data_IF_051364831771
#
_entry.id   IF_051364831771
#
_cell.length_a   1.000
_cell.length_b   1.000
_cell.length_c   1.000
_cell.angle_alpha   90.00
_cell.angle_beta   90.00
_cell.angle_gamma   90.00
#
_symmetry.space_group_name_H-M   'P 1'
#
loop_
_entity.id
_entity.type
_entity.pdbx_description
1 polymer ?
#
# COMPACT_ATOMS: atom_id res chain seq x y z
N UNK A 1 50.81 -13.96 -44.78
CA UNK A 1 49.52 -13.99 -45.45
C UNK A 1 48.76 -15.04 -45.17
N UNK A 2 47.84 -15.41 -44.33
CA UNK A 2 47.17 -14.36 -43.23
C UNK A 2 46.20 -15.18 -42.25
N UNK A 3 46.56 -14.43 -40.95
CA UNK A 3 45.74 -15.12 -39.95
C UNK A 3 44.23 -14.41 -40.05
N UNK A 4 43.21 -15.41 -39.97
CA UNK A 4 41.82 -15.05 -39.62
C UNK A 4 41.31 -14.50 -38.45
N UNK A 5 40.59 -13.52 -38.44
CA UNK A 5 40.94 -13.15 -36.70
C UNK A 5 39.22 -13.55 -36.18
N UNK A 6 38.99 -13.61 -35.01
CA UNK A 6 37.84 -14.65 -34.33
C UNK A 6 36.37 -13.84 -34.51
N UNK A 7 35.64 -14.77 -35.10
CA UNK A 7 34.18 -14.68 -35.21
C UNK A 7 33.65 -14.64 -34.18
N UNK A 8 33.72 -14.39 -32.78
CA UNK A 8 33.09 -14.31 -31.97
C UNK A 8 32.88 -13.47 -30.67
N UNK A 9 33.76 -12.16 -31.17
CA UNK A 9 33.94 -10.92 -30.85
C UNK A 9 32.71 -9.75 -31.80
N UNK A 10 31.94 -10.26 -32.83
CA UNK A 10 31.25 -9.52 -33.70
C UNK A 10 29.45 -10.11 -33.12
N UNK A 11 29.80 -10.95 -32.50
CA UNK A 11 27.87 -11.70 -32.42
C UNK A 11 27.59 -11.09 -30.67
N UNK A 12 29.14 -11.03 -30.21
CA UNK A 12 28.52 -10.13 -28.73
C UNK A 12 28.37 -8.51 -29.12
N UNK A 13 28.60 -7.94 -29.53
CA UNK A 13 28.09 -6.68 -30.15
C UNK A 13 26.65 -6.51 -30.65
N UNK A 14 26.38 -7.65 -31.21
CA UNK A 14 25.16 -8.01 -31.64
C UNK A 14 24.08 -8.29 -31.04
N UNK A 15 24.66 -9.26 -29.96
CA UNK A 15 23.30 -9.33 -28.45
C UNK A 15 23.62 -8.21 -27.47
N UNK A 16 24.70 -7.05 -27.71
CA UNK A 16 24.31 -5.54 -27.06
C UNK A 16 23.18 -4.87 -27.76
N UNK A 17 23.28 -4.90 -28.78
CA UNK A 17 22.36 -3.95 -29.02
C UNK A 17 20.77 -4.89 -29.60
N UNK A 18 20.66 -5.58 -28.62
CA UNK A 18 19.03 -5.85 -28.39
C UNK A 18 19.04 -5.68 -27.08
N UNK A 19 19.60 -5.15 -26.01
CA UNK A 19 19.82 -4.22 -24.67
C UNK A 19 19.60 -3.18 -24.33
N UNK A 20 18.96 -2.23 -25.88
CA UNK A 20 18.57 -1.38 -25.69
C UNK A 20 17.19 -1.48 -26.12
N UNK A 21 16.37 -1.60 -24.36
CA UNK A 21 15.05 -2.00 -24.51
C UNK A 21 14.65 -0.22 -25.15
N UNK A 22 14.10 0.86 -25.55
CA UNK A 22 13.97 2.01 -25.68
C UNK A 22 12.83 2.04 -24.83
N UNK A 23 12.99 2.71 -23.78
CA UNK A 23 12.59 3.05 -22.34
C UNK A 23 11.37 4.21 -23.27
N UNK A 24 10.43 3.60 -24.16
CA UNK A 24 9.25 4.33 -23.99
C UNK A 24 8.64 4.89 -22.96
N UNK A 25 9.05 5.33 -22.39
CA UNK A 25 8.16 6.70 -21.43
C UNK A 25 7.13 7.04 -21.85
N UNK A 26 6.12 6.13 -21.33
CA UNK A 26 5.06 6.69 -21.91
C UNK A 26 4.15 7.98 -21.63
N UNK A 27 4.78 9.04 -22.23
CA UNK A 27 4.75 10.11 -21.86
C UNK A 27 2.97 10.34 -22.32
N UNK A 28 2.39 10.43 -20.68
CA UNK A 28 1.05 11.05 -20.71
C UNK A 28 1.20 12.11 -20.98
N UNK A 29 0.61 12.94 -22.18
CA UNK A 29 0.87 14.83 -22.59
C UNK A 29 -0.10 15.26 -22.34
N UNK A 30 -0.49 15.22 -20.91
CA UNK A 30 -1.20 16.02 -20.10
C UNK A 30 -0.92 17.14 -19.63
N UNK A 31 -1.37 18.25 -19.30
CA UNK A 31 -0.95 19.77 -18.70
C UNK A 31 -1.34 19.43 -17.83
N UNK A 32 0.06 19.71 -16.92
CA UNK A 32 0.18 19.76 -15.34
C UNK A 32 0.44 21.09 -14.87
N UNK A 33 -0.40 21.71 -13.81
CA UNK A 33 0.38 23.01 -13.52
C UNK A 33 0.54 23.00 -11.84
N UNK A 34 0.64 22.07 -11.38
CA UNK A 34 0.80 21.56 -9.88
C UNK A 34 1.18 20.18 -10.03
N UNK A 35 2.49 20.31 -9.23
CA UNK A 35 3.05 18.52 -8.86
C UNK A 35 3.58 18.74 -7.27
N UNK A 36 3.38 17.21 -6.78
CA UNK A 36 2.82 17.28 -5.73
C UNK A 36 4.41 16.09 -5.67
N UNK A 37 5.47 15.84 -3.97
CA UNK A 37 6.12 14.87 -3.82
C UNK A 37 6.12 14.73 -2.50
N UNK A 38 5.93 13.63 -2.38
CA UNK A 38 6.03 12.28 -1.33
C UNK A 38 7.48 12.15 -0.59
N UNK A 39 7.81 12.51 0.07
CA UNK A 39 9.70 11.92 -0.04
C UNK A 39 9.44 10.85 0.85
N UNK A 40 10.81 10.20 1.06
CA UNK A 40 10.92 9.00 1.62
C UNK A 40 10.11 8.82 3.27
N UNK A 41 10.79 10.55 3.76
CA UNK A 41 10.01 10.70 5.22
C UNK A 41 8.27 10.44 5.33
N UNK A 42 7.74 11.12 4.34
CA UNK A 42 6.40 10.92 4.02
C UNK A 42 6.41 9.61 3.66
N UNK A 43 6.80 8.84 3.19
CA UNK A 43 6.50 7.51 2.67
C UNK A 43 6.50 6.18 3.90
N UNK A 44 7.71 6.87 5.00
CA UNK A 44 8.20 6.17 6.16
C UNK A 44 6.35 6.55 7.06
N UNK A 45 5.49 7.87 7.14
CA UNK A 45 5.17 8.51 8.12
C UNK A 45 3.63 7.97 7.41
N UNK A 46 3.71 7.24 6.44
CA UNK A 46 1.90 7.28 5.62
C UNK A 46 2.38 5.26 5.86
N UNK A 47 3.51 4.59 6.15
CA UNK A 47 3.53 3.48 6.19
C UNK A 47 3.47 3.16 7.48
N UNK A 48 3.91 3.43 8.69
CA UNK A 48 3.57 3.70 10.11
C UNK A 48 1.73 4.03 10.57
N UNK A 49 1.22 5.01 9.28
CA UNK A 49 -0.16 4.94 9.51
C UNK A 49 -0.74 3.72 8.77
N UNK A 50 -0.36 3.39 7.98
CA UNK A 50 -1.13 2.00 7.44
C UNK A 50 -0.75 0.95 7.95
N UNK A 51 0.55 0.29 8.92
CA UNK A 51 0.43 -0.34 9.73
C UNK A 51 -0.68 -1.06 11.24
N UNK A 52 -0.70 0.31 11.50
CA UNK A 52 -1.47 0.67 12.64
C UNK A 52 -3.13 0.21 12.59
N UNK A 53 -3.33 0.48 11.26
CA UNK A 53 -5.15 1.05 10.44
C UNK A 53 -4.65 -0.72 10.15
N UNK A 54 -4.22 -1.71 9.26
CA UNK A 54 -3.97 -2.87 9.12
C UNK A 54 -4.26 -3.78 10.48
N UNK A 55 -3.46 -3.49 11.25
CA UNK A 55 -3.25 -4.72 12.52
C UNK A 55 -4.97 -4.02 13.16
N UNK A 56 -5.39 -3.14 13.23
CA UNK A 56 -6.53 -3.00 13.64
C UNK A 56 -7.70 -3.31 12.95
N UNK A 57 -7.38 -3.83 11.64
CA UNK A 57 -8.45 -4.27 11.24
C UNK A 57 -8.38 -6.01 10.64
N UNK A 58 -7.13 -6.57 10.99
CA UNK A 58 -6.44 -7.72 11.09
C UNK A 58 -7.28 -8.23 12.47
N UNK A 59 -7.18 -7.76 13.55
CA UNK A 59 -7.33 -8.59 14.77
C UNK A 59 -9.10 -7.58 15.60
N UNK A 60 -10.05 -8.98 16.02
CA UNK A 60 -9.34 -10.35 16.29
C UNK A 60 -9.80 -10.96 14.32
N UNK A 61 -8.49 -11.88 14.59
CA UNK A 61 -8.96 -13.06 12.94
C UNK A 61 -9.26 -14.13 13.55
N UNK A 62 -10.33 -14.97 13.26
CA UNK A 62 -10.79 -16.11 13.34
C UNK A 62 -10.43 -17.20 11.95
N UNK A 63 -9.21 -18.07 12.39
CA UNK A 63 -8.77 -19.22 11.15
C UNK A 63 -9.86 -19.88 11.48
N UNK A 64 -9.75 -20.57 10.34
CA UNK A 64 -11.08 -21.79 10.03
C UNK A 64 -10.28 -23.45 11.01
N UNK A 65 -10.92 -24.32 11.48
CA UNK A 65 -10.75 -25.42 12.09
C UNK A 65 -9.90 -26.51 11.64
N UNK A 66 -8.73 -27.06 12.33
CA UNK A 66 -8.21 -27.49 11.37
C UNK A 66 -7.97 -28.92 12.35
N UNK A 67 -8.13 -29.99 10.91
CA UNK A 67 -8.79 -31.18 11.55
C UNK A 67 -7.59 -32.31 11.11
N UNK A 68 -7.17 -32.80 12.11
CA UNK A 68 -5.71 -34.40 11.56
C UNK A 68 -6.29 -36.06 12.52
N UNK A 69 -5.84 -36.51 11.32
CA UNK A 69 -5.66 -38.39 12.18
C UNK A 69 -4.27 -38.85 12.23
N UNK A 70 -3.70 -39.10 13.05
CA UNK A 70 -2.81 -40.08 13.23
C UNK A 70 -2.76 -41.32 13.94
N UNK A 71 -1.82 -42.28 13.43
CA UNK A 71 -1.36 -43.15 14.06
C UNK A 71 -0.18 -43.41 14.93
N UNK A 72 -1.01 -43.78 16.20
CA UNK A 72 0.14 -43.86 17.33
C UNK A 72 0.48 -45.20 17.55
N UNK A 73 2.08 -45.80 17.68
CA UNK A 73 2.03 -47.36 18.47
C UNK A 73 1.24 -47.17 19.48
N UNK A 74 0.71 -48.48 19.69
CA UNK A 74 0.17 -49.07 21.07
C UNK A 74 -1.66 -48.41 20.69
N UNK A 75 -1.43 -47.41 21.07
CA UNK A 75 -2.69 -46.10 20.86
C UNK A 75 -3.79 -46.59 19.84
N UNK A 76 -3.04 -46.98 18.77
CA UNK A 76 -4.01 -47.02 17.89
C UNK A 76 -4.47 -45.32 16.92
N UNK A 77 -5.56 -45.32 16.22
CA UNK A 77 -6.09 -43.83 15.61
C UNK A 77 -6.55 -42.93 16.32
N UNK A 78 -5.71 -41.91 16.44
CA UNK A 78 -6.19 -40.72 17.41
C UNK A 78 -6.56 -39.65 16.25
N UNK A 79 -7.69 -39.41 16.39
CA UNK A 79 -8.29 -37.85 15.69
C UNK A 79 -8.14 -37.05 16.40
N UNK A 80 -7.69 -35.56 16.03
CA UNK A 80 -7.18 -34.09 16.48
C UNK A 80 -7.90 -33.36 15.88
N UNK A 81 -8.56 -31.88 16.77
CA UNK A 81 -8.95 -30.82 15.92
C UNK A 81 -8.51 -29.99 16.76
N UNK A 82 -8.00 -28.94 16.02
CA UNK A 82 -8.07 -27.81 16.70
C UNK A 82 -9.07 -26.10 16.42
N UNK A 83 -9.76 -25.51 17.38
CA UNK A 83 -10.94 -24.86 16.77
C UNK A 83 -11.31 -23.32 17.26
N UNK A 84 -11.47 -22.62 17.24
CA UNK A 84 -11.65 -21.71 17.89
C UNK A 84 -10.13 -20.94 17.67
N UNK A 85 -9.19 -20.64 16.94
CA UNK A 85 -8.23 -20.40 16.12
C UNK A 85 -8.23 -18.59 16.23
N UNK A 86 -7.64 -18.20 17.10
CA UNK A 86 -8.06 -16.56 17.27
C UNK A 86 -6.93 -15.92 17.24
N UNK A 87 -6.22 -14.87 16.27
CA UNK A 87 -5.32 -14.16 16.51
C UNK A 87 -5.60 -12.94 17.26
N UNK A 88 -5.00 -12.56 18.33
CA UNK A 88 -5.67 -11.47 18.99
C UNK A 88 -4.71 -10.25 19.48
N UNK A 89 -3.48 -10.63 19.03
CA UNK A 89 -2.37 -9.57 19.21
C UNK A 89 -1.13 -9.94 18.08
N UNK A 90 -0.75 -8.90 17.55
CA UNK A 90 0.09 -8.03 16.47
C UNK A 90 1.03 -7.47 16.72
N UNK A 91 2.32 -7.33 16.77
CA UNK A 91 3.30 -6.17 16.73
C UNK A 91 4.38 -6.33 16.18
N UNK A 92 4.18 -5.06 15.10
CA UNK A 92 5.17 -5.03 13.86
C UNK A 92 6.56 -3.99 14.58
N UNK A 93 7.34 -4.49 15.06
CA UNK A 93 8.31 -3.38 15.48
C UNK A 93 8.92 -2.77 14.37
N UNK A 94 10.41 -2.30 15.03
CA UNK A 94 10.46 -1.31 13.99
C UNK A 94 11.42 -1.59 12.83
N UNK A 95 11.55 -2.95 12.37
CA UNK A 95 12.05 -2.93 11.48
C UNK A 95 11.52 -3.39 10.49
N UNK A 96 10.20 -2.46 10.15
CA UNK A 96 9.59 -2.13 8.66
C UNK A 96 9.62 -1.01 8.03
N UNK A 97 9.33 -1.17 6.42
CA UNK A 97 10.23 -0.55 5.67
C UNK A 97 9.30 -0.31 4.33
N UNK A 98 9.46 0.60 3.69
CA UNK A 98 8.42 1.06 2.66
C UNK A 98 9.78 1.75 1.55
N UNK A 99 9.71 0.63 0.38
CA UNK A 99 10.23 1.77 -0.64
C UNK A 99 9.64 1.66 -2.17
N UNK A 100 9.99 3.18 -2.75
CA UNK A 100 9.54 3.25 -3.89
C UNK A 100 10.31 1.88 -5.17
N UNK A 101 9.14 1.56 -5.91
CA UNK A 101 10.46 0.82 -6.87
C UNK A 101 10.18 1.00 -8.45
N UNK A 102 10.52 1.00 -9.66
CA UNK A 102 10.18 1.02 -10.81
C UNK A 102 8.67 1.28 -11.02
N UNK A 103 7.74 0.29 -10.84
CA UNK A 103 6.16 0.25 -11.43
C UNK A 103 5.77 0.47 -10.02
N UNK A 104 6.08 0.67 -8.71
CA UNK A 104 5.53 0.85 -7.40
C UNK A 104 6.10 0.80 -6.18
N UNK A 105 5.61 0.57 -5.02
CA UNK A 105 5.93 0.79 -3.78
C UNK A 105 6.01 -0.56 -3.02
N UNK A 106 7.10 -1.14 -2.39
CA UNK A 106 7.19 -2.22 -1.69
C UNK A 106 7.09 -1.66 0.13
N UNK A 107 6.64 -2.43 0.54
CA UNK A 107 6.18 -2.38 1.73
C UNK A 107 6.70 -3.89 2.43
N UNK A 108 7.39 -3.68 3.33
CA UNK A 108 7.83 -5.18 4.26
C UNK A 108 8.40 -4.77 5.63
N UNK A 109 7.51 -5.64 6.11
CA UNK A 109 8.00 -5.56 7.56
C UNK A 109 8.33 -6.93 8.32
N UNK A 110 9.14 -7.28 8.71
CA UNK A 110 10.18 -8.08 9.71
C UNK A 110 10.34 -8.58 10.49
N UNK A 111 10.36 -9.49 11.75
CA UNK A 111 10.03 -9.64 12.69
C UNK A 111 9.27 -9.43 14.00
N UNK A 112 7.91 -9.48 13.22
CA UNK A 112 6.47 -9.57 13.23
C UNK A 112 6.72 -10.69 14.40
N UNK A 113 5.96 -10.01 16.00
CA UNK A 113 5.31 -11.27 16.53
C UNK A 113 3.53 -11.14 16.32
N UNK A 114 3.11 -12.17 16.29
CA UNK A 114 1.81 -12.64 16.39
C UNK A 114 1.25 -13.33 18.28
N UNK A 115 0.16 -12.87 18.72
CA UNK A 115 -0.35 -13.82 19.48
C UNK A 115 -1.19 -14.56 19.34
N UNK A 116 -1.80 -15.91 19.92
CA UNK A 116 -3.22 -16.13 19.29
C UNK A 116 -3.69 -17.10 20.47
N UNK A 117 -4.60 -17.58 20.63
CA UNK A 117 -5.50 -18.35 21.66
C UNK A 117 -6.26 -19.45 20.45
N UNK A 118 -5.93 -20.85 20.90
CA UNK A 118 -6.98 -22.17 20.07
C UNK A 118 -7.47 -22.85 21.52
N UNK A 119 -8.69 -23.63 20.75
CA UNK A 119 -9.19 -25.02 21.84
C UNK A 119 -8.55 -26.46 20.88
N UNK A 120 -7.72 -27.01 21.49
CA UNK A 120 -7.37 -28.89 21.14
C UNK A 120 -8.71 -29.68 21.48
N UNK A 121 -8.54 -30.64 20.98
CA UNK A 121 -9.42 -32.06 21.50
C UNK A 121 -9.07 -32.72 20.76
N UNK A 122 -8.83 -34.13 21.72
CA UNK A 122 -8.45 -35.64 21.27
C UNK A 122 -9.47 -36.53 21.11
N UNK A 123 -9.38 -37.80 20.63
CA UNK A 123 -10.09 -38.85 20.61
C UNK A 123 -9.46 -39.93 20.26
N UNK A 124 -9.50 -41.08 20.73
CA UNK A 124 -8.78 -41.92 20.44
C UNK A 124 -9.73 -43.53 20.61
N UNK A 125 -9.57 -44.37 20.47
CA UNK A 125 -10.16 -46.04 20.89
C UNK A 125 -8.78 -47.17 20.35
N UNK A 126 -8.61 -47.55 21.40
CA UNK A 126 -7.39 -48.49 21.82
C UNK A 126 -7.72 -50.04 21.34
N UNK A 127 -7.05 -50.88 20.97
CA UNK A 127 -7.64 -52.22 20.49
C UNK A 127 -7.75 -52.83 21.43
N UNK A 128 -6.68 -52.70 22.32
CA UNK A 128 -6.44 -53.27 23.52
C UNK A 128 -7.74 -53.57 24.94
N UNK A 129 -8.22 -52.45 24.83
CA UNK A 129 -9.62 -51.98 25.82
C UNK A 129 -10.42 -51.30 24.68
N UNK A 130 -11.73 -51.92 24.81
CA UNK A 130 -13.10 -51.12 24.22
C UNK A 130 -13.34 -49.52 25.21
N UNK A 131 -12.12 -49.29 25.61
CA UNK A 131 -13.04 -47.94 25.71
C UNK A 131 -12.44 -46.66 25.05
N UNK A 132 -13.53 -45.68 25.02
CA UNK A 132 -12.93 -44.40 24.41
C UNK A 132 -12.69 -43.16 24.98
N UNK A 133 -11.08 -43.16 24.66
CA UNK A 133 -10.43 -41.84 25.52
C UNK A 133 -11.06 -40.68 24.62
N UNK A 134 -11.16 -39.08 25.00
CA UNK A 134 -10.93 -38.18 24.76
C UNK A 134 -10.95 -36.93 25.84
N UNK A 135 -10.21 -36.41 25.39
CA UNK A 135 -9.94 -34.92 26.16
C UNK A 135 -9.80 -33.56 25.63
N UNK A 136 -9.49 -32.31 26.24
CA UNK A 136 -9.90 -31.36 25.75
C UNK A 136 -9.33 -29.96 26.70
N UNK A 137 -8.53 -28.76 25.85
CA UNK A 137 -8.19 -28.12 26.70
C UNK A 137 -7.95 -26.23 25.61
N UNK A 138 -7.36 -25.74 25.94
CA UNK A 138 -6.91 -24.13 25.37
C UNK A 138 -5.32 -24.23 25.64
N UNK A 139 -4.83 -23.53 24.29
CA UNK A 139 -3.59 -23.51 23.92
C UNK A 139 -3.52 -21.90 23.94
N UNK A 140 -2.26 -21.61 24.13
CA UNK A 140 -1.61 -19.99 23.76
C UNK A 140 -0.50 -20.14 23.02
N UNK A 141 -0.28 -19.27 21.77
CA UNK A 141 0.44 -19.79 20.41
C UNK A 141 1.11 -19.04 20.16
N UNK A 142 2.58 -18.57 20.27
CA UNK A 142 2.94 -17.35 20.23
C UNK A 142 3.95 -17.58 18.49
N UNK A 143 3.58 -16.78 17.37
CA UNK A 143 4.56 -16.75 16.50
C UNK A 143 5.76 -15.42 16.44
N UNK A 144 6.94 -15.82 15.91
CA UNK A 144 7.80 -15.22 15.95
C UNK A 144 8.67 -14.81 15.23
N UNK A 145 9.50 -13.65 14.58
CA UNK A 145 10.08 -13.91 13.62
C UNK A 145 9.27 -14.07 11.96
N UNK A 146 7.97 -13.33 12.47
CA UNK A 146 7.16 -13.46 10.86
C UNK A 146 7.52 -11.74 9.76
N UNK A 147 7.49 -12.33 9.07
CA UNK A 147 7.35 -11.60 7.47
C UNK A 147 6.30 -11.47 6.73
N UNK A 148 6.21 -10.15 6.42
CA UNK A 148 5.09 -9.82 5.73
C UNK A 148 5.95 -9.03 4.48
N UNK A 149 5.39 -9.02 3.34
CA UNK A 149 5.92 -8.01 2.11
C UNK A 149 4.38 -7.92 1.04
N UNK A 150 4.47 -6.86 0.50
CA UNK A 150 3.18 -6.15 0.01
C UNK A 150 4.23 -5.30 -1.02
N UNK A 151 3.97 -5.81 -2.42
CA UNK A 151 3.64 -4.82 -3.58
C UNK A 151 2.75 -4.32 -4.08
N UNK A 152 3.01 -2.74 -4.54
CA UNK A 152 1.72 -2.45 -4.95
C UNK A 152 1.53 -1.51 -6.35
N UNK A 153 1.51 -1.24 -7.10
CA UNK A 153 1.46 -1.27 -8.19
C UNK A 153 1.12 0.31 -8.29
N UNK A 154 1.32 1.27 -9.02
CA UNK A 154 0.73 2.90 -8.77
C UNK A 154 0.08 3.44 -10.53
N UNK A 155 -0.87 3.84 -10.76
CA UNK A 155 -1.85 3.95 -12.26
C UNK A 155 -2.67 5.12 -12.04
N UNK A 156 -2.42 5.91 -13.05
CA UNK A 156 -3.24 6.75 -12.72
C UNK A 156 -4.18 6.43 -14.19
N UNK A 157 -5.80 6.21 -13.34
CA UNK A 157 -7.24 5.92 -13.98
C UNK A 157 -8.11 7.14 -14.27
N UNK A 158 -8.41 7.64 -15.47
CA UNK A 158 -9.30 8.55 -15.43
C UNK A 158 -9.21 9.75 -14.44
N UNK A 159 -8.15 10.38 -14.08
CA UNK A 159 -7.90 10.85 -13.54
C UNK A 159 -7.56 10.90 -12.32
N UNK A 160 -7.81 9.72 -11.77
CA UNK A 160 -7.58 9.21 -10.29
C UNK A 160 -6.39 8.30 -9.79
N UNK A 161 -5.88 8.09 -8.93
CA UNK A 161 -4.91 7.26 -8.01
C UNK A 161 -5.34 5.81 -7.99
N UNK A 162 -5.33 4.87 -8.47
CA UNK A 162 -5.35 3.37 -8.65
C UNK A 162 -4.14 2.89 -7.90
N UNK A 163 -4.47 1.75 -7.38
CA UNK A 163 -3.69 0.60 -6.81
C UNK A 163 -3.78 -0.94 -7.39
N UNK A 164 -2.84 -0.94 -7.94
CA UNK A 164 -2.89 -2.54 -8.50
C UNK A 164 -1.83 -3.62 -7.31
N UNK A 165 -2.57 -4.55 -7.07
CA UNK A 165 -1.59 -5.55 -5.91
C UNK A 165 -0.89 -6.66 -6.94
N UNK A 166 0.43 -5.97 -6.86
CA UNK A 166 1.36 -6.96 -7.41
C UNK A 166 1.81 -8.04 -6.92
N UNK A 167 2.15 -8.21 -5.71
CA UNK A 167 2.44 -9.24 -4.80
C UNK A 167 2.07 -8.63 -3.31
N UNK A 168 2.37 -10.15 -2.45
CA UNK A 168 2.12 -10.61 -0.90
C UNK A 168 1.96 -11.54 -0.75
N UNK A 169 2.60 -11.62 -0.02
CA UNK A 169 3.72 -12.49 1.51
C UNK A 169 3.29 -12.76 2.79
N UNK A 170 3.20 -13.48 3.06
CA UNK A 170 3.40 -13.80 4.58
C UNK A 170 4.27 -15.03 4.95
N UNK A 171 5.15 -15.07 5.56
CA UNK A 171 6.03 -16.36 6.39
C UNK A 171 6.63 -16.22 7.25
N UNK A 172 5.86 -17.48 8.16
CA UNK A 172 5.80 -17.48 9.25
C UNK A 172 7.31 -18.05 9.40
N UNK A 173 8.00 -17.77 10.46
CA UNK A 173 9.63 -18.78 10.80
C UNK A 173 9.42 -19.45 11.91
N UNK A 174 8.94 -19.46 12.99
CA UNK A 174 8.91 -19.93 13.91
C UNK A 174 7.47 -20.10 14.96
N UNK A 175 6.84 -20.54 15.48
CA UNK A 175 5.95 -20.74 16.79
C UNK A 175 6.13 -21.33 18.10
N UNK A 176 5.62 -20.69 18.87
CA UNK A 176 5.84 -21.49 20.23
C UNK A 176 4.30 -22.01 20.53
N UNK A 177 3.60 -23.14 20.98
CA UNK A 177 2.69 -23.54 21.10
C UNK A 177 3.02 -23.58 22.87
N UNK A 178 2.14 -23.14 23.98
CA UNK A 178 1.69 -23.40 25.45
C UNK A 178 0.45 -24.38 25.49
N UNK A 179 0.20 -25.72 25.73
CA UNK A 179 -1.17 -25.96 26.20
C UNK A 179 -1.33 -26.48 27.32
N UNK A 180 -2.29 -25.50 27.98
CA UNK A 180 -3.33 -25.94 29.14
C UNK A 180 -3.85 -27.02 29.69
N UNK A 181 -3.25 -27.88 30.00
CA UNK A 181 -3.30 -29.22 30.39
C UNK A 181 -2.49 -30.32 30.97
N UNK A 182 -2.91 -31.59 31.31
CA UNK A 182 -2.28 -32.32 32.20
C UNK A 182 -1.37 -33.71 31.42
N UNK A 183 -1.82 -33.46 30.01
CA UNK A 183 -1.39 -34.80 28.92
C UNK A 183 0.21 -34.65 28.53
N UNK A 184 1.52 -34.84 29.48
CA UNK A 184 2.43 -34.42 28.69
C UNK A 184 3.31 -35.38 27.34
N UNK A 185 2.55 -36.14 26.95
CA UNK A 185 2.91 -36.89 25.76
C UNK A 185 2.10 -36.55 24.64
N UNK A 186 1.39 -35.88 24.72
CA UNK A 186 0.67 -34.96 23.67
C UNK A 186 1.00 -34.47 23.04
N UNK A 187 2.04 -33.45 24.06
CA UNK A 187 2.53 -31.74 23.53
C UNK A 187 3.51 -31.87 21.74
N UNK A 188 4.53 -33.48 22.62
CA UNK A 188 5.19 -33.08 21.38
C UNK A 188 4.71 -33.26 20.23
N UNK A 189 3.80 -34.32 19.68
CA UNK A 189 3.47 -35.26 19.09
C UNK A 189 2.26 -34.49 18.41
N UNK A 190 1.38 -33.12 19.00
CA UNK A 190 0.78 -32.21 18.80
C UNK A 190 1.44 -30.91 17.94
N UNK A 191 2.54 -30.42 18.25
CA UNK A 191 3.55 -29.91 18.06
C UNK A 191 3.79 -30.07 16.15
N UNK A 192 4.20 -31.11 16.91
CA UNK A 192 4.87 -31.61 15.09
C UNK A 192 3.83 -31.77 14.49
N UNK A 193 2.84 -32.45 14.86
CA UNK A 193 2.00 -32.78 13.56
C UNK A 193 0.72 -31.75 13.38
N UNK A 194 1.03 -30.09 14.24
CA UNK A 194 0.21 -29.01 13.70
C UNK A 194 0.96 -27.60 13.07
N UNK A 195 2.22 -27.81 13.63
CA UNK A 195 3.20 -27.04 13.31
C UNK A 195 2.78 -26.01 12.05
N UNK A 196 2.94 -26.90 11.05
CA UNK A 196 3.10 -26.64 9.89
C UNK A 196 1.52 -25.54 9.07
N UNK A 197 0.26 -26.85 9.74
CA UNK A 197 -1.03 -26.01 9.68
C UNK A 197 -1.41 -25.04 10.28
N UNK A 198 -0.50 -24.57 11.49
CA UNK A 198 -0.99 -23.52 12.21
C UNK A 198 -0.10 -22.19 11.33
N UNK A 199 1.13 -22.77 10.83
CA UNK A 199 1.47 -21.25 10.37
C UNK A 199 1.45 -21.35 8.80
N UNK A 200 0.43 -21.80 8.25
CA UNK A 200 -0.31 -21.93 6.61
C UNK A 200 -1.19 -21.05 7.19
N UNK A 201 -2.47 -21.44 8.34
CA UNK A 201 -3.56 -21.63 8.37
C UNK A 201 -3.22 -19.47 8.83
N UNK A 202 -2.10 -18.74 9.16
CA UNK A 202 -1.32 -17.61 10.15
C UNK A 202 -1.25 -17.04 8.83
N UNK A 203 -0.57 -17.59 7.62
CA UNK A 203 0.14 -16.91 6.29
C UNK A 203 -0.98 -16.78 5.39
N UNK A 204 -1.92 -17.87 5.14
CA UNK A 204 -3.17 -17.63 5.00
C UNK A 204 -4.03 -16.30 5.30
N UNK A 205 -4.44 -16.36 6.37
CA UNK A 205 -5.09 -15.48 7.16
C UNK A 205 -4.91 -13.79 6.88
N UNK A 206 -3.62 -14.10 7.20
CA UNK A 206 -3.08 -12.43 7.24
C UNK A 206 -2.78 -11.90 5.43
N UNK A 207 -2.69 -12.60 4.75
CA UNK A 207 -2.23 -12.87 3.53
C UNK A 207 -3.39 -12.03 2.77
N UNK A 208 -4.86 -12.69 3.30
CA UNK A 208 -5.95 -12.46 2.36
C UNK A 208 -6.50 -11.11 3.45
N UNK A 209 -6.01 -10.66 4.76
CA UNK A 209 -6.85 -9.68 5.27
C UNK A 209 -6.03 -8.26 4.93
N UNK A 210 -4.49 -8.31 4.29
CA UNK A 210 -3.65 -7.70 3.61
C UNK A 210 -4.55 -7.31 2.17
N UNK A 211 -4.85 -8.31 1.11
CA UNK A 211 -5.39 -8.07 0.07
C UNK A 211 -6.78 -7.52 0.45
N UNK A 212 -7.80 -7.59 1.14
CA UNK A 212 -8.96 -7.42 1.47
C UNK A 212 -8.67 -5.73 1.95
N UNK A 213 -7.56 -5.15 2.70
CA UNK A 213 -7.50 -3.90 3.12
C UNK A 213 -6.64 -3.20 2.00
N UNK A 214 -6.01 -3.62 0.99
CA UNK A 214 -5.53 -2.55 -0.27
C UNK A 214 -6.50 -2.54 -1.22
N UNK A 215 -7.42 -3.70 -1.41
CA UNK A 215 -8.78 -3.38 -2.11
C UNK A 215 -9.87 -2.13 -1.53
N UNK A 216 -9.61 -2.25 -0.25
CA UNK A 216 -10.33 -0.79 0.61
C UNK A 216 -9.38 0.43 0.19
N UNK A 217 -8.17 0.45 0.46
CA UNK A 217 -7.42 1.48 0.13
C UNK A 217 -7.34 2.08 -1.20
N UNK A 218 -7.50 1.34 -2.19
CA UNK A 218 -7.40 1.17 -3.79
C UNK A 218 -8.69 1.81 -3.91
N UNK A 219 -10.25 1.57 -3.40
CA UNK A 219 -11.66 2.46 -3.04
C UNK A 219 -11.21 3.65 -3.04
N UNK A 220 -10.66 3.77 -2.01
CA UNK A 220 -10.69 4.99 -1.05
C UNK A 220 -9.80 6.44 -1.71
N UNK A 221 -9.00 5.34 -2.59
CA UNK A 221 -7.60 6.91 -3.27
C UNK A 221 -8.69 6.71 -4.61
N UNK A 222 -9.54 5.94 -5.39
CA UNK A 222 -10.27 6.04 -6.29
C UNK A 222 -11.09 6.93 -5.90
N UNK A 223 -11.79 7.31 -4.78
CA UNK A 223 -13.12 7.89 -4.58
C UNK A 223 -12.29 9.53 -4.03
N UNK A 224 -11.17 9.66 -4.09
CA UNK A 224 -10.62 11.01 -4.08
C UNK A 224 -11.06 11.75 -5.00
N UNK A 225 -11.62 13.24 -4.68
CA UNK A 225 -12.41 13.80 -6.07
C UNK A 225 -11.37 14.34 -6.66
N UNK A 226 -11.82 14.44 -8.03
CA UNK A 226 -11.38 15.08 -9.07
C UNK A 226 -11.30 16.96 -8.87
N UNK A 227 -12.35 17.77 -8.05
CA UNK A 227 -12.43 18.88 -8.28
C UNK A 227 -12.42 19.04 -6.88
N UNK A 228 -11.65 20.09 -5.86
CA UNK A 228 -11.87 20.68 -5.07
C UNK A 228 -12.85 22.28 -4.61
N UNK A 229 -14.39 21.66 -4.62
CA UNK A 229 -15.29 23.40 -4.50
C UNK A 229 -14.87 23.98 -3.48
N UNK A 230 -14.39 25.63 -3.55
CA UNK A 230 -14.18 26.77 -3.34
C UNK A 230 -15.08 27.27 -2.40
N UNK A 231 -15.95 27.88 -3.82
CA UNK A 231 -17.29 28.58 -3.41
C UNK A 231 -18.22 28.06 -4.83
N UNK A 232 -19.34 29.15 -4.39
CA UNK A 232 -20.47 28.92 -5.68
C UNK A 232 -19.78 29.54 -7.04
N UNK A 233 -18.13 30.16 -7.44
CA UNK A 233 -18.09 30.86 -8.40
C UNK A 233 -17.02 29.63 -8.49
N UNK A 234 -16.37 29.00 -8.45
CA UNK A 234 -15.32 28.12 -8.73
C UNK A 234 -14.65 26.69 -8.30
N UNK A 235 -13.89 25.84 -8.51
CA UNK A 235 -13.43 24.92 -8.06
C UNK A 235 -11.75 24.98 -8.87
N UNK A 236 -10.99 24.20 -7.81
CA UNK A 236 -9.60 23.57 -8.09
C UNK A 236 -9.64 22.59 -8.39
N UNK A 237 -9.26 22.30 -9.74
CA UNK A 237 -9.05 20.67 -10.33
C UNK A 237 -7.82 20.44 -9.97
N UNK A 238 -7.99 19.15 -9.79
CA UNK A 238 -6.80 18.02 -8.56
C UNK A 238 -6.95 16.38 -9.38
N UNK A 239 -7.62 16.78 -10.62
CA UNK A 239 -6.82 15.52 -11.39
C UNK A 239 -5.85 15.37 -11.63
N UNK A 240 -5.39 14.03 -11.27
CA UNK A 240 -4.07 13.31 -12.02
C UNK A 240 -4.05 13.31 -13.25
N UNK A 241 -2.47 13.80 -13.96
CA UNK A 241 -2.87 13.50 -15.30
C UNK A 241 -1.58 12.95 -15.72
N UNK A 242 -0.27 13.12 -15.61
CA UNK A 242 0.66 11.70 -15.84
C UNK A 242 0.68 11.01 -15.11
N UNK A 243 1.67 10.04 -15.49
CA UNK A 243 1.95 8.81 -14.63
C UNK A 243 2.72 8.98 -13.44
N UNK A 244 2.55 8.46 -12.19
CA UNK A 244 3.76 8.77 -11.18
C UNK A 244 5.32 8.71 -11.56
N UNK A 245 5.61 9.60 -10.78
CA UNK A 245 7.21 9.81 -10.95
C UNK A 245 8.01 9.08 -9.70
N UNK A 246 8.26 8.16 -9.97
CA UNK A 246 8.85 7.50 -9.36
C UNK A 246 10.26 7.49 -9.17
N UNK A 247 11.05 7.86 -7.50
CA UNK A 247 12.52 7.86 -7.42
C UNK A 247 12.98 6.80 -6.53
N UNK A 248 14.24 6.69 -5.99
CA UNK A 248 14.82 5.91 -5.27
C UNK A 248 14.41 6.07 -3.67
N UNK A 249 13.55 7.30 -4.17
CA UNK A 249 13.14 7.94 -1.91
C UNK A 249 12.01 8.71 -2.13
N UNK A 250 10.95 9.16 -3.28
CA UNK A 250 10.17 9.54 -3.16
C UNK A 250 9.07 9.18 -4.56
N UNK A 251 7.93 9.26 -4.26
CA UNK A 251 6.78 9.57 -4.79
C UNK A 251 6.22 10.59 -5.65
N UNK A 252 6.42 11.09 -7.06
CA UNK A 252 5.76 12.70 -7.55
C UNK A 252 4.14 11.73 -8.34
N UNK A 253 3.29 13.10 -7.76
CA UNK A 253 2.05 12.48 -8.47
C UNK A 253 2.25 14.77 -9.85
N UNK A 254 1.68 14.31 -10.84
CA UNK A 254 1.16 15.12 -11.36
C UNK A 254 -0.02 15.82 -11.66
N UNK A 255 -0.36 17.11 -10.90
CA UNK A 255 -1.94 17.46 -10.85
C UNK A 255 -2.08 18.62 -11.86
N UNK A 256 -3.77 18.71 -12.51
CA UNK A 256 -3.90 19.83 -13.26
C UNK A 256 -3.92 21.05 -12.55
N UNK A 257 -4.40 21.16 -11.48
CA UNK A 257 -4.11 22.21 -10.69
C UNK A 257 -4.47 23.59 -10.89
N UNK A 258 -5.50 23.54 -12.06
CA UNK A 258 -6.23 25.17 -12.44
C UNK A 258 -7.02 25.44 -11.86
N UNK A 259 -7.79 26.56 -11.36
CA UNK A 259 -8.60 26.91 -11.16
C UNK A 259 -10.30 27.19 -12.31
N UNK A 260 -11.29 26.60 -11.83
CA UNK A 260 -12.30 26.34 -12.78
C UNK A 260 -13.51 27.03 -12.36
N UNK A 261 -14.25 28.28 -13.22
CA UNK A 261 -15.48 27.45 -12.98
C UNK A 261 -16.61 27.12 -13.24
N UNK A 262 -17.66 26.87 -11.63
CA UNK A 262 -18.75 26.07 -11.36
C UNK A 262 -19.50 26.27 -12.65
N UNK A 263 -19.47 27.57 -13.71
CA UNK A 263 -20.36 27.32 -14.60
C UNK A 263 -19.99 27.56 -15.58
N UNK A 264 -19.47 26.31 -16.06
CA UNK A 264 -19.16 26.06 -17.81
C UNK A 264 -18.56 27.33 -18.79
N UNK A 265 -17.56 27.70 -17.80
CA UNK A 265 -16.65 29.05 -18.57
C UNK A 265 -15.76 28.04 -18.97
N UNK A 266 -15.20 28.71 -20.71
CA UNK A 266 -13.80 28.26 -21.39
C UNK A 266 -12.84 28.70 -20.50
N UNK A 267 -12.13 27.38 -20.43
CA UNK A 267 -10.72 27.36 -19.19
C UNK A 267 -10.26 28.56 -20.71
N UNK A 268 -9.51 30.02 -20.18
CA UNK A 268 -8.50 30.31 -21.07
C UNK A 268 -7.10 29.37 -21.65
N UNK A 269 -7.01 29.30 -22.61
CA UNK A 269 -5.70 28.60 -22.78
C UNK A 269 -4.67 29.44 -22.81
N UNK A 270 -3.96 29.19 -21.86
CA UNK A 270 -2.53 29.44 -20.89
C UNK A 270 -1.68 28.57 -22.61
N UNK A 271 -0.72 29.55 -22.60
CA UNK A 271 0.17 28.80 -23.73
C UNK A 271 1.67 28.70 -22.75
N UNK A 272 1.67 27.49 -23.59
CA UNK A 272 2.92 26.75 -23.00
C UNK A 272 4.34 27.37 -23.03
N UNK A 273 4.58 27.82 -21.58
CA UNK A 273 5.78 28.21 -21.28
C UNK A 273 6.11 26.80 -20.68
N UNK A 274 7.72 26.32 -21.39
CA UNK A 274 8.10 25.07 -21.07
C UNK A 274 8.19 25.06 -19.34
N UNK A 275 7.38 23.93 -18.61
CA UNK A 275 7.43 23.61 -17.43
C UNK A 275 9.07 22.89 -16.62
N UNK A 276 9.86 24.04 -16.75
CA UNK A 276 11.24 23.70 -16.01
C UNK A 276 10.92 23.05 -14.99
N UNK A 277 11.39 21.99 -14.56
CA UNK A 277 11.52 20.86 -13.77
C UNK A 277 11.52 21.87 -12.47
N UNK A 278 10.67 22.07 -11.57
CA UNK A 278 10.31 22.85 -10.59
C UNK A 278 11.65 22.30 -9.68
N UNK A 279 12.92 23.09 -9.76
CA UNK A 279 13.95 22.56 -8.63
C UNK A 279 13.37 22.81 -7.04
N UNK A 280 13.24 21.53 -6.31
CA UNK A 280 13.11 21.79 -5.04
C UNK A 280 13.96 22.27 -4.21
N UNK A 281 13.38 22.71 -3.26
CA UNK A 281 14.17 24.06 -2.45
C UNK A 281 15.42 22.98 -1.43
N UNK A 282 16.25 23.22 -0.93
CA UNK A 282 17.32 22.87 -0.47
C UNK A 282 17.05 22.79 1.32
N UNK A 283 15.31 22.70 1.71
CA UNK A 283 15.46 22.54 2.99
C UNK A 283 15.45 21.08 3.42
N UNK A 284 15.48 20.61 4.70
CA UNK A 284 15.36 19.37 5.22
C UNK A 284 14.67 18.40 5.25
N UNK A 285 14.64 17.33 4.67
CA UNK A 285 13.70 16.90 3.80
C UNK A 285 11.91 16.67 4.35
N UNK A 286 10.97 17.66 3.83
CA UNK A 286 9.50 17.55 4.62
C UNK A 286 8.75 16.21 3.75
N UNK A 287 7.91 15.86 4.77
CA UNK A 287 6.95 14.58 4.21
C UNK A 287 6.19 15.44 2.66
N UNK A 288 6.28 16.10 2.63
CA UNK A 288 5.51 16.57 1.21
C UNK A 288 5.94 17.66 0.42
N UNK A 289 6.27 17.85 -0.38
CA UNK A 289 6.54 18.69 -1.50
C UNK A 289 5.50 19.44 -2.32
N UNK A 290 4.91 20.59 -2.45
CA UNK A 290 3.89 21.02 -3.67
C UNK A 290 4.51 22.34 -4.02
N UNK A 291 4.87 22.24 -5.43
CA UNK A 291 5.22 23.30 -6.77
C UNK A 291 3.89 23.85 -7.00
N UNK A 292 4.13 24.64 -7.81
CA UNK A 292 2.59 25.31 -8.35
C UNK A 292 3.41 26.68 -9.53
N UNK A 293 2.70 25.99 -11.06
CA UNK A 293 3.10 26.74 -11.90
C UNK A 293 2.79 28.48 -11.78
N UNK A 294 2.69 29.50 -12.48
CA UNK A 294 2.32 30.69 -12.84
C UNK A 294 0.97 30.81 -12.77
N UNK A 295 0.69 29.96 -13.80
CA UNK A 295 -0.84 29.52 -14.24
C UNK A 295 -2.02 29.28 -13.05
N UNK A 296 -1.61 28.26 -12.15
CA UNK A 296 -2.07 28.36 -11.12
C UNK A 296 -2.36 30.01 -10.45
N UNK A 297 -1.83 30.46 -9.96
CA UNK A 297 -2.43 31.67 -10.03
C UNK A 297 -2.91 33.14 -10.81
N UNK A 298 -2.60 32.74 -12.21
CA UNK A 298 -3.28 33.11 -13.34
C UNK A 298 -4.74 32.93 -13.58
N UNK A 299 -4.89 31.44 -12.96
CA UNK A 299 -5.95 31.10 -13.00
C UNK A 299 -7.22 31.57 -12.18
N UNK A 300 -6.79 31.04 -10.55
CA UNK A 300 -6.99 31.47 -9.70
C UNK A 300 -7.63 33.35 -9.84
N UNK A 301 -6.54 34.22 -10.05
CA UNK A 301 -7.04 35.28 -10.46
C UNK A 301 -7.87 36.22 -11.54
N UNK A 302 -7.81 35.15 -12.36
CA UNK A 302 -8.80 35.53 -13.83
C UNK A 302 -10.50 34.69 -13.45
N UNK A 303 -10.30 33.91 -12.43
CA UNK A 303 -11.84 33.60 -12.35
C UNK A 303 -12.53 34.60 -11.46
N UNK A 304 -11.67 35.23 -10.46
CA UNK A 304 -12.33 35.92 -9.32
C UNK A 304 -12.59 37.36 -9.95
N UNK A 305 -11.89 37.90 -10.80
CA UNK A 305 -11.69 39.24 -12.06
C UNK A 305 -13.07 39.25 -12.25
N UNK A 306 -13.42 37.98 -13.20
CA UNK A 306 -14.66 37.70 -13.83
C UNK A 306 -15.84 37.65 -13.47
N UNK A 307 -15.87 36.96 -11.81
CA UNK A 307 -16.74 37.17 -11.38
C UNK A 307 -17.44 38.63 -10.53
N UNK A 308 -16.56 39.28 -10.22
CA UNK A 308 -16.43 41.22 -9.96
C UNK A 308 -16.82 41.72 -11.33
N UNK A 309 -16.38 41.77 -12.00
CA UNK A 309 -17.01 42.37 -12.95
C UNK A 309 -18.37 41.77 -13.49
N UNK A 310 -18.78 41.29 -13.33
CA UNK A 310 -20.27 40.29 -13.65
C UNK A 310 -21.21 41.09 -12.10
N UNK A 311 -20.79 41.16 -11.46
CA UNK A 311 -20.59 42.23 -10.31
C UNK A 311 -21.54 43.84 -10.28
N UNK A 312 -20.32 44.16 -10.91
CA UNK A 312 -19.27 45.41 -11.72
C UNK A 312 -20.60 45.96 -12.57
N UNK A 313 -21.04 44.89 -13.54
CA UNK A 313 -22.25 45.48 -14.27
C UNK A 313 -23.92 45.52 -13.82
N UNK A 314 -23.67 45.00 -12.66
CA UNK A 314 -25.19 45.20 -11.85
C UNK A 314 -25.00 46.49 -11.00
N UNK A 315 -23.76 47.11 -10.75
CA UNK A 315 -23.51 48.21 -10.26
C UNK A 315 -22.27 49.18 -10.52
N UNK A 316 -22.87 50.41 -11.36
CA UNK A 316 -22.03 51.49 -11.74
C UNK A 316 -21.56 51.85 -10.51
N UNK A 317 -19.71 51.47 -10.08
CA UNK A 317 -18.84 52.01 -9.27
C UNK A 317 -17.71 51.50 -9.52
N UNK A 318 -16.87 52.41 -9.10
CA UNK A 318 -15.33 52.08 -9.32
C UNK A 318 -14.54 51.59 -9.01
N UNK A 319 -13.53 50.86 -9.48
CA UNK A 319 -12.05 49.93 -8.70
C UNK A 319 -11.63 51.13 -7.46
N UNK A 320 -11.09 50.58 -6.89
CA UNK A 320 -9.57 49.99 -6.37
C UNK A 320 -9.30 49.76 -5.02
N UNK A 321 -8.35 49.15 -4.79
CA UNK A 321 -7.76 48.40 -3.27
C UNK A 321 -8.80 47.49 -2.42
N UNK A 322 -8.52 45.87 -2.60
CA UNK A 322 -8.52 45.19 -1.41
C UNK A 322 -8.09 43.76 -1.58
N UNK A 323 -7.04 43.53 -2.47
CA UNK A 323 -6.28 42.54 -3.02
C UNK A 323 -4.94 42.03 -2.59
N UNK A 324 -4.75 43.18 -1.66
CA UNK A 324 -3.10 42.58 -1.38
C UNK A 324 -2.85 42.83 0.20
N UNK A 325 -3.76 42.45 1.03
CA UNK A 325 -4.29 42.21 2.21
C UNK A 325 -3.90 40.93 2.65
N UNK A 326 -4.12 39.79 1.67
CA UNK A 326 -4.64 38.50 2.54
C UNK A 326 -3.53 37.62 2.42
N UNK A 327 -2.44 37.71 1.09
CA UNK A 327 -1.00 36.54 1.46
C UNK A 327 0.13 36.52 2.22
N UNK A 328 -0.39 36.89 3.70
CA UNK A 328 0.74 37.25 4.49
C UNK A 328 0.31 36.56 6.00
N UNK A 329 -0.65 35.21 5.64
CA UNK A 329 -0.99 34.67 7.07
C UNK A 329 -1.15 33.00 6.75
N UNK A 330 -0.49 32.46 6.22
CA UNK A 330 -0.11 30.81 6.28
C UNK A 330 1.14 30.42 6.54
#
# INVERSE_FOLDING_TARGET
MAGTAPAPMILLLLTAAFFIQAQTKLQSSGESFTSVEISQKGLNFVKDLLVTKAISSIIPLELAPIKKSMKIPFLGGVQMVLSNITIHGIDVGSSSYVKPGDTGIAIVASGITCSLTMNWRYSYSTWLFPIYVSDEGSASIQVEGMEVGLTLGLEIQEGTLKLSLLDCGCLVKEISINLDGGASWLYQGLIDAFEEEIESAVENGITKKLKEGTLKLDSFLQALPKEIPLDDNGSLNVTLVNVPLLSNSSIGFDINGLFTSSRNAPVPRYTEKNSQSLSACEDPPKMLGISLDEAVFNSASALYFNVLRKCGKSYNICFYTKFMTSICAF
#
